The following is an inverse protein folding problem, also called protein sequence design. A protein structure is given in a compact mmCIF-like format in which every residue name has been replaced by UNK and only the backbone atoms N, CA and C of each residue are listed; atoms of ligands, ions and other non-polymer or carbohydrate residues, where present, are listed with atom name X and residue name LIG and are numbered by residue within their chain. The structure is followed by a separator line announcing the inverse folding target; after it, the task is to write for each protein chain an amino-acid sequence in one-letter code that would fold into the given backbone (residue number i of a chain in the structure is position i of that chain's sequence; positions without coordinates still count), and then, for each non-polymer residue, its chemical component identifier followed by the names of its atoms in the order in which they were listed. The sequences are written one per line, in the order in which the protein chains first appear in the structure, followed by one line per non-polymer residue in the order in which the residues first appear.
data_IF_116370586687
#
_entry.id   IF_116370586687
#
_cell.length_a   1.000
_cell.length_b   1.000
_cell.length_c   1.000
_cell.angle_alpha   90.00
_cell.angle_beta   90.00
_cell.angle_gamma   90.00
#
_symmetry.space_group_name_H-M   'P 1'
#
loop_
_entity.id
_entity.type
_entity.pdbx_description
1 polymer ?
#
# COMPACT_ATOMS: atom_id res chain seq x y z
N UNK A 1 4.48 4.86 6.84
CA UNK A 1 4.79 3.11 6.48
C UNK A 1 2.98 2.80 6.12
N UNK A 2 2.77 1.83 5.45
CA UNK A 2 1.41 1.18 5.48
C UNK A 2 0.80 0.30 6.41
N UNK A 3 -0.38 0.22 6.72
CA UNK A 3 -0.37 -0.78 7.70
C UNK A 3 -2.07 -2.00 7.23
N UNK A 4 -1.60 -3.34 7.37
CA UNK A 4 -2.94 -4.07 7.22
C UNK A 4 -3.48 -4.32 8.54
N UNK A 5 -5.07 -4.42 8.23
CA UNK A 5 -5.65 -5.29 9.29
C UNK A 5 -6.24 -6.81 9.00
N UNK A 6 -5.52 -7.28 7.59
CA UNK A 6 -5.88 -8.52 7.14
C UNK A 6 -5.21 -9.69 8.08
N UNK A 7 -5.95 -10.35 8.79
CA UNK A 7 -5.49 -11.53 9.68
C UNK A 7 -5.53 -13.01 8.86
N UNK A 8 -5.86 -12.90 7.34
CA UNK A 8 -5.97 -14.24 6.52
C UNK A 8 -4.48 -15.05 5.96
N UNK A 9 -4.72 -15.54 5.56
CA UNK A 9 -3.28 -16.42 4.74
C UNK A 9 -2.42 -14.93 4.04
N UNK A 10 -1.83 -14.49 4.19
CA UNK A 10 -1.05 -13.19 3.55
C UNK A 10 -0.93 -13.38 1.95
N UNK A 11 -0.82 -12.55 1.24
CA UNK A 11 -0.71 -13.23 -0.31
C UNK A 11 0.90 -12.61 -0.65
N UNK A 12 1.11 -13.11 -1.67
CA UNK A 12 3.04 -12.65 -2.06
C UNK A 12 3.38 -11.26 -2.46
N UNK A 13 2.02 -10.38 -2.58
CA UNK A 13 2.60 -9.08 -2.21
C UNK A 13 2.91 -8.54 -1.23
N UNK A 14 1.74 -8.99 -0.37
CA UNK A 14 2.13 -8.48 1.31
C UNK A 14 3.27 -9.02 1.92
N UNK A 15 3.39 -10.41 2.12
CA UNK A 15 4.28 -11.00 2.09
C UNK A 15 6.31 -9.81 1.31
N UNK A 16 6.49 -9.76 1.01
CA UNK A 16 7.34 -9.32 0.24
C UNK A 16 7.34 -7.76 0.37
N UNK A 17 6.02 -7.35 0.46
CA UNK A 17 5.78 -5.92 1.20
C UNK A 17 6.50 -5.47 2.87
N UNK A 18 6.15 -6.83 3.56
CA UNK A 18 6.27 -7.18 4.85
C UNK A 18 7.61 -6.93 5.06
N UNK A 19 8.26 -7.80 4.21
CA UNK A 19 9.72 -8.32 4.08
C UNK A 19 11.14 -6.91 4.09
N UNK A 20 9.86 -6.64 3.26
CA UNK A 20 10.90 -5.05 2.50
C UNK A 20 9.99 -3.80 3.85
N UNK A 21 9.61 -4.63 5.03
CA UNK A 21 9.60 -3.08 5.81
C UNK A 21 8.26 -1.77 5.44
N UNK A 22 8.03 -2.10 4.21
CA UNK A 22 6.73 -1.09 3.70
C UNK A 22 5.51 -1.36 3.49
N UNK A 23 5.24 -2.75 4.18
CA UNK A 23 3.90 -2.87 5.08
C UNK A 23 4.29 -3.09 6.51
N UNK A 24 2.86 -3.24 7.23
CA UNK A 24 3.23 -3.62 8.17
C UNK A 24 1.87 -3.83 8.88
N UNK A 25 1.57 -5.27 9.89
CA UNK A 25 0.17 -5.77 10.23
C UNK A 25 0.67 -5.17 11.52
N UNK A 26 -1.28 -4.78 11.42
CA UNK A 26 -1.75 -3.76 12.86
C UNK A 26 -2.74 -5.14 13.84
N UNK A 27 -1.98 -5.62 14.00
CA UNK A 27 -2.39 -6.50 15.47
C UNK A 27 -3.22 -5.95 16.37
N UNK A 28 -3.39 -4.78 16.79
CA UNK A 28 -3.71 -3.93 17.74
C UNK A 28 -3.64 -2.24 17.72
N UNK A 29 -4.99 -1.69 17.50
CA UNK A 29 -4.68 -0.70 17.53
C UNK A 29 -4.66 0.73 17.95
N UNK A 30 -4.00 0.25 19.52
CA UNK A 30 -3.35 0.59 20.60
C UNK A 30 -1.72 0.84 20.03
N UNK A 31 -1.23 0.23 19.24
CA UNK A 31 0.22 0.64 18.61
C UNK A 31 -0.29 1.09 17.12
N UNK A 32 -1.09 1.82 17.19
CA UNK A 32 -0.75 2.54 15.98
C UNK A 32 -0.01 4.21 16.02
N UNK A 33 0.85 4.27 15.58
CA UNK A 33 1.62 5.66 15.55
C UNK A 33 0.97 6.80 14.74
N UNK A 34 0.45 7.54 15.49
CA UNK A 34 -0.48 9.24 15.19
C UNK A 34 0.38 9.75 15.49
N UNK A 35 0.77 10.46 14.07
CA UNK A 35 1.14 11.78 13.83
C UNK A 35 1.10 12.57 13.11
N UNK A 36 1.54 13.88 12.79
CA UNK A 36 1.02 14.72 12.13
C UNK A 36 1.55 14.72 11.21
N UNK A 37 0.78 14.76 9.60
CA UNK A 37 1.54 14.52 8.11
C UNK A 37 2.57 15.75 8.32
N UNK A 38 4.03 15.28 7.73
CA UNK A 38 4.85 16.10 7.79
C UNK A 38 5.24 16.47 6.38
N UNK A 39 4.59 15.27 4.94
CA UNK A 39 4.85 15.66 3.51
C UNK A 39 3.67 16.18 3.23
N UNK A 40 3.44 16.83 1.96
CA UNK A 40 2.83 17.68 1.35
C UNK A 40 1.57 15.86 0.78
N UNK A 41 0.47 16.25 1.24
CA UNK A 41 -0.86 15.08 0.59
C UNK A 41 -0.39 14.57 -0.86
N UNK A 42 -0.49 13.46 -0.79
CA UNK A 42 -0.36 12.39 -2.18
C UNK A 42 -1.54 13.35 -3.23
N UNK A 43 -1.01 12.94 -4.28
CA UNK A 43 -2.76 13.11 -5.71
C UNK A 43 -3.84 13.24 -5.12
N UNK A 44 -4.51 13.90 -5.03
CA UNK A 44 -5.71 14.32 -4.81
C UNK A 44 -6.90 13.00 -5.09
N UNK A 45 -6.24 12.77 -6.57
CA UNK A 45 -7.00 11.79 -7.10
C UNK A 45 -5.63 10.73 -7.93
N UNK A 46 -5.26 9.61 -6.74
CA UNK A 46 -4.53 8.96 -7.14
C UNK A 46 -4.52 7.49 -8.35
N UNK A 47 -6.19 7.54 -8.68
CA UNK A 47 -6.34 6.25 -9.21
C UNK A 47 -6.39 7.08 -10.92
N UNK A 48 -5.60 7.75 -11.84
CA UNK A 48 -6.21 7.47 -12.90
C UNK A 48 -6.39 6.45 -13.53
N UNK A 49 -7.24 6.44 -13.70
CA UNK A 49 -7.60 5.00 -15.07
C UNK A 49 -6.29 4.80 -16.15
N UNK A 50 -6.58 5.46 -16.51
CA UNK A 50 -5.46 5.67 -17.99
C UNK A 50 -3.93 4.91 -17.62
N UNK A 51 -3.35 4.93 -16.14
CA UNK A 51 -2.10 4.36 -15.54
C UNK A 51 -2.49 2.99 -16.10
N UNK A 52 -3.19 2.96 -15.45
CA UNK A 52 -3.20 1.47 -15.43
C UNK A 52 -3.62 0.58 -17.45
N UNK A 53 -4.83 1.64 -17.93
CA UNK A 53 -5.14 0.68 -19.22
C UNK A 53 -3.36 0.94 -20.15
N UNK A 54 -2.60 1.76 -19.83
CA UNK A 54 -1.22 2.06 -20.71
C UNK A 54 0.08 0.66 -20.26
N UNK A 55 -0.56 0.36 -18.93
CA UNK A 55 0.56 -0.73 -18.31
C UNK A 55 -0.33 -2.03 -18.68
N UNK A 56 -1.73 -2.49 -18.80
CA UNK A 56 -2.06 -3.40 -19.77
C UNK A 56 -1.42 -3.26 -21.06
N UNK A 57 -1.78 -2.20 -21.57
CA UNK A 57 -1.29 -2.11 -23.39
C UNK A 57 0.28 -2.47 -23.19
N UNK A 58 0.97 -2.07 -22.93
CA UNK A 58 2.67 -2.21 -22.50
C UNK A 58 2.98 -3.71 -22.30
N UNK A 59 2.16 -4.49 -21.50
CA UNK A 59 2.25 -5.51 -21.38
C UNK A 59 1.91 -6.84 -21.82
N UNK A 60 0.96 -6.71 -23.20
CA UNK A 60 0.36 -7.53 -24.37
C UNK A 60 1.51 -7.16 -25.51
N UNK A 61 2.21 -6.61 -25.81
CA UNK A 61 3.46 -6.06 -26.83
C UNK A 61 4.80 -6.67 -26.45
#
# INVERSE_FOLDING_TARGET
PVYTIFSGRMGAVDERLIAAGRLRPLADPATLELAKRSASPGPLRPRDPELLVDAIRAAVR
#
